data_IF_764842516187
#
_entry.id   IF_764842516187
#
_cell.length_a   1.000
_cell.length_b   1.000
_cell.length_c   1.000
_cell.angle_alpha   90.00
_cell.angle_beta   90.00
_cell.angle_gamma   90.00
#
_symmetry.space_group_name_H-M   'P 1'
#
loop_
_entity.id
_entity.type
_entity.pdbx_description
1 polymer ?
#
# COMPACT_ATOMS: atom_id res chain seq x y z
N UNK A 1 -16.58 -17.05 -1.85
CA UNK A 1 -16.93 -18.38 -0.91
C UNK A 1 -16.39 -19.94 -1.72
N UNK A 2 -15.78 -20.66 -1.01
CA UNK A 2 -15.28 -22.02 -1.73
C UNK A 2 -16.51 -22.79 -2.07
N UNK A 3 -17.51 -22.59 -2.42
CA UNK A 3 -19.37 -22.71 -2.65
C UNK A 3 -18.93 -22.49 -3.90
N UNK A 4 -18.30 -21.42 -4.24
CA UNK A 4 -18.97 -20.63 -5.54
C UNK A 4 -17.67 -21.24 -6.62
N UNK A 5 -16.55 -21.68 -5.85
CA UNK A 5 -15.12 -22.25 -7.33
C UNK A 5 -16.16 -23.78 -7.67
N UNK A 6 -17.07 -24.74 -6.49
CA UNK A 6 -17.55 -26.02 -7.06
C UNK A 6 -18.49 -25.96 -8.01
N UNK A 7 -19.14 -25.28 -8.04
CA UNK A 7 -20.09 -24.92 -9.31
C UNK A 7 -19.57 -23.96 -10.63
N UNK A 8 -18.45 -23.47 -10.76
CA UNK A 8 -17.80 -23.00 -11.62
C UNK A 8 -17.42 -24.32 -12.62
N UNK A 9 -16.59 -25.38 -11.58
CA UNK A 9 -16.06 -26.35 -12.04
C UNK A 9 -17.26 -27.68 -12.56
N UNK A 10 -18.12 -27.52 -12.27
CA UNK A 10 -19.42 -28.37 -12.31
C UNK A 10 -20.19 -28.28 -13.55
N UNK A 11 -20.09 -26.98 -14.18
CA UNK A 11 -20.29 -26.36 -15.45
C UNK A 11 -19.60 -27.08 -16.66
N UNK A 12 -18.45 -26.46 -16.60
CA UNK A 12 -17.19 -26.67 -17.17
C UNK A 12 -16.79 -28.59 -17.86
N UNK A 13 -17.30 -29.12 -16.83
CA UNK A 13 -17.26 -30.71 -16.91
C UNK A 13 -18.70 -31.47 -17.73
N UNK A 14 -19.40 -30.83 -17.81
CA UNK A 14 -20.73 -31.15 -18.62
C UNK A 14 -20.65 -30.96 -20.04
N UNK A 15 -20.06 -30.30 -20.83
CA UNK A 15 -20.03 -29.92 -21.81
C UNK A 15 -18.72 -30.85 -23.07
N UNK A 16 -18.36 -31.61 -22.34
CA UNK A 16 -17.44 -32.67 -22.89
C UNK A 16 -18.14 -33.86 -23.33
N UNK A 17 -19.01 -34.44 -22.61
CA UNK A 17 -19.67 -35.71 -22.82
C UNK A 17 -20.88 -35.81 -24.22
N UNK A 18 -19.99 -35.57 -25.54
CA UNK A 18 -21.01 -35.97 -26.57
C UNK A 18 -20.12 -35.69 -28.04
N UNK A 19 -19.53 -37.08 -27.99
CA UNK A 19 -19.14 -38.07 -29.08
C UNK A 19 -18.71 -39.23 -28.69
N UNK A 20 -20.24 -40.23 -29.14
CA UNK A 20 -19.51 -41.47 -29.11
C UNK A 20 -18.87 -43.14 -30.18
N UNK A 21 -18.11 -42.82 -29.31
CA UNK A 21 -17.02 -44.13 -29.99
C UNK A 21 -17.59 -45.47 -30.79
N UNK A 22 -17.86 -45.97 -31.91
CA UNK A 22 -18.53 -47.32 -32.19
C UNK A 22 -18.14 -48.51 -31.73
N UNK A 23 -18.78 -49.44 -31.02
CA UNK A 23 -18.36 -50.39 -30.36
C UNK A 23 -17.23 -51.17 -31.24
N UNK A 24 -16.93 -51.38 -32.61
CA UNK A 24 -16.09 -52.20 -32.86
C UNK A 24 -14.49 -52.15 -33.25
N UNK A 25 -13.88 -51.36 -32.51
CA UNK A 25 -12.66 -51.01 -32.70
C UNK A 25 -12.10 -51.49 -31.15
N UNK A 26 -12.63 -51.37 -30.23
CA UNK A 26 -12.19 -52.16 -28.88
C UNK A 26 -12.01 -53.91 -28.91
N UNK A 27 -12.53 -54.74 -29.65
CA UNK A 27 -12.02 -55.88 -29.75
C UNK A 27 -10.90 -56.19 -30.77
N UNK A 28 -10.44 -55.20 -31.24
CA UNK A 28 -9.36 -55.67 -31.69
C UNK A 28 -7.66 -55.14 -31.03
N UNK A 29 -7.94 -54.32 -29.95
CA UNK A 29 -6.96 -54.03 -28.94
C UNK A 29 -6.66 -55.29 -28.02
N UNK A 30 -7.49 -55.95 -27.95
CA UNK A 30 -7.32 -56.79 -26.36
C UNK A 30 -6.76 -57.89 -26.70
N UNK A 31 -6.29 -58.30 -27.91
CA UNK A 31 -5.67 -59.73 -28.53
C UNK A 31 -3.99 -59.10 -28.41
N UNK A 32 -3.67 -57.81 -28.80
CA UNK A 32 -1.90 -57.63 -28.26
C UNK A 32 -1.46 -57.51 -26.95
N UNK A 33 -1.96 -57.77 -25.76
CA UNK A 33 -1.52 -57.04 -24.76
C UNK A 33 -1.11 -58.11 -23.64
N UNK A 34 -1.19 -59.46 -24.31
CA UNK A 34 -0.51 -60.68 -23.34
C UNK A 34 0.74 -61.32 -23.70
N UNK A 35 1.15 -60.71 -24.22
CA UNK A 35 2.84 -61.41 -24.51
C UNK A 35 3.87 -60.34 -24.34
N UNK A 36 3.83 -60.07 -22.74
CA UNK A 36 5.09 -59.01 -22.98
C UNK A 36 5.20 -58.75 -21.32
N UNK A 37 4.66 -59.15 -20.22
CA UNK A 37 5.01 -59.35 -18.86
C UNK A 37 5.87 -60.42 -18.48
N UNK A 38 6.98 -60.22 -18.20
CA UNK A 38 8.29 -60.34 -17.39
C UNK A 38 9.59 -59.81 -18.02
N UNK A 39 10.23 -58.91 -16.70
CA UNK A 39 11.39 -58.47 -16.52
C UNK A 39 10.97 -57.11 -16.95
N UNK A 40 10.35 -56.31 -15.79
CA UNK A 40 11.75 -55.37 -15.38
C UNK A 40 10.97 -54.55 -14.23
N UNK A 41 11.20 -55.24 -12.66
CA UNK A 41 10.63 -54.91 -11.27
C UNK A 41 11.56 -53.61 -10.99
N UNK A 42 11.34 -53.43 -9.80
CA UNK A 42 12.01 -52.33 -9.19
C UNK A 42 12.38 -50.95 -9.97
N UNK A 43 11.61 -49.90 -10.45
CA UNK A 43 12.20 -48.74 -9.69
C UNK A 43 10.67 -47.62 -10.24
N UNK A 44 9.67 -48.02 -9.12
CA UNK A 44 9.08 -46.69 -9.36
C UNK A 44 8.96 -46.18 -8.01
N UNK A 45 10.30 -45.21 -8.05
CA UNK A 45 10.03 -44.48 -7.21
C UNK A 45 8.83 -43.37 -7.83
N UNK A 46 7.63 -43.34 -6.67
CA UNK A 46 6.82 -42.61 -7.06
C UNK A 46 7.81 -41.44 -6.58
N UNK A 47 7.85 -40.33 -7.30
CA UNK A 47 8.21 -39.09 -7.21
C UNK A 47 6.21 -38.88 -6.67
N UNK A 48 6.18 -38.64 -5.52
CA UNK A 48 5.09 -38.19 -4.73
C UNK A 48 5.69 -36.28 -5.51
N UNK A 49 5.26 -35.99 -6.19
CA UNK A 49 5.32 -34.55 -5.82
C UNK A 49 4.33 -34.18 -4.75
N UNK A 50 5.26 -34.03 -3.61
CA UNK A 50 4.80 -33.10 -2.19
C UNK A 50 5.10 -31.82 -3.21
N UNK A 51 4.16 -31.10 -3.86
CA UNK A 51 4.18 -29.52 -4.01
C UNK A 51 4.80 -29.50 -3.02
N UNK A 52 6.21 -28.71 -2.93
CA UNK A 52 7.15 -28.59 -1.72
C UNK A 52 6.45 -27.27 -1.07
N UNK A 53 5.70 -26.83 0.03
CA UNK A 53 5.24 -26.55 1.38
C UNK A 53 5.53 -25.06 0.73
N UNK A 54 4.47 -24.10 0.15
CA UNK A 54 5.07 -22.56 0.09
C UNK A 54 5.05 -21.96 0.99
N UNK A 55 5.70 -21.10 1.59
CA UNK A 55 6.94 -20.60 0.75
C UNK A 55 8.02 -21.79 0.97
N UNK A 56 8.65 -22.15 -0.36
CA UNK A 56 9.75 -22.55 -0.98
C UNK A 56 11.52 -21.56 -0.81
N UNK A 57 10.85 -20.62 -0.53
CA UNK A 57 12.03 -19.22 -1.07
C UNK A 57 11.53 -17.89 -0.32
N UNK A 58 12.63 -17.00 -0.25
CA UNK A 58 12.37 -16.08 -0.02
C UNK A 58 10.92 -14.96 0.00
N UNK A 59 9.58 -14.93 0.32
CA UNK A 59 9.45 -13.89 0.45
C UNK A 59 9.20 -12.55 0.42
N UNK A 60 9.40 -11.59 -0.71
CA UNK A 60 9.80 -10.15 -0.88
C UNK A 60 8.94 -9.64 -0.69
N UNK A 61 8.74 -7.94 0.40
CA UNK A 61 7.89 -7.44 0.20
C UNK A 61 8.44 -6.18 -0.34
N UNK A 62 7.91 -5.43 -1.71
CA UNK A 62 8.30 -4.11 -2.06
C UNK A 62 7.24 -3.02 -1.05
N UNK A 63 8.41 -2.32 -0.55
CA UNK A 63 7.51 -1.42 -0.39
C UNK A 63 7.70 0.12 -0.99
N UNK A 64 6.76 0.68 -1.33
CA UNK A 64 6.42 1.86 -2.22
C UNK A 64 6.68 3.26 -1.90
N UNK A 65 7.05 3.01 -0.77
CA UNK A 65 7.79 4.29 0.35
C UNK A 65 8.84 4.12 0.61
N UNK A 66 9.06 5.09 1.00
CA UNK A 66 10.86 5.59 1.41
C UNK A 66 11.12 4.83 3.20
N UNK A 67 12.34 4.53 2.82
CA UNK A 67 12.63 4.04 4.17
C UNK A 67 12.33 5.16 5.42
N UNK A 68 11.68 4.53 6.30
CA UNK A 68 11.44 5.01 7.61
C UNK A 68 10.12 5.98 7.73
N UNK A 69 9.30 5.82 6.61
CA UNK A 69 7.87 6.51 6.57
C UNK A 69 7.01 5.28 7.05
N UNK A 70 5.54 5.49 7.48
CA UNK A 70 4.54 4.56 8.07
C UNK A 70 4.64 3.31 7.27
N UNK A 71 4.59 3.56 6.27
CA UNK A 71 4.73 2.08 5.17
C UNK A 71 5.51 1.51 4.57
N UNK A 72 6.78 2.04 5.20
CA UNK A 72 7.73 1.11 5.62
C UNK A 72 7.86 0.52 6.92
N UNK A 73 7.73 1.20 7.90
CA UNK A 73 7.42 0.56 9.34
C UNK A 73 6.43 -0.44 9.62
N UNK A 74 4.89 -0.38 8.49
CA UNK A 74 4.26 -1.42 8.37
C UNK A 74 5.32 -2.80 7.58
N UNK A 75 5.38 -2.71 6.56
CA UNK A 75 6.38 -3.60 5.72
C UNK A 75 7.11 -4.20 6.90
N UNK A 76 8.04 -3.59 7.44
CA UNK A 76 8.98 -4.65 8.38
C UNK A 76 8.17 -4.95 9.14
N UNK A 77 7.54 -4.81 10.24
CA UNK A 77 6.88 -5.09 11.38
C UNK A 77 6.23 -6.75 10.75
N UNK A 78 5.17 -6.42 9.33
CA UNK A 78 4.44 -7.45 9.05
C UNK A 78 5.46 -8.95 8.23
N UNK A 79 7.00 -8.20 8.06
CA UNK A 79 7.73 -9.28 7.37
C UNK A 79 8.07 -10.10 8.98
N UNK A 80 8.53 -9.03 10.25
CA UNK A 80 9.20 -9.92 11.35
C UNK A 80 7.82 -10.80 11.94
N UNK A 81 7.13 -10.70 12.05
CA UNK A 81 5.54 -11.06 12.00
C UNK A 81 5.32 -12.44 10.97
N UNK A 82 5.32 -12.43 10.20
CA UNK A 82 5.82 -13.45 9.02
C UNK A 82 6.95 -14.68 9.56
N UNK A 83 8.29 -13.70 9.78
CA UNK A 83 9.52 -14.75 10.14
C UNK A 83 8.85 -15.59 11.71
N UNK A 84 8.47 -14.47 12.60
CA UNK A 84 8.30 -15.20 13.50
C UNK A 84 7.13 -15.99 13.95
N UNK A 85 6.32 -15.68 13.24
CA UNK A 85 5.04 -16.75 13.64
C UNK A 85 4.79 -17.90 12.52
N UNK A 86 5.43 -17.90 11.31
CA UNK A 86 5.30 -18.75 9.92
C UNK A 86 6.69 -18.84 9.95
N UNK A 87 7.87 -18.98 10.45
CA UNK A 87 9.20 -19.30 10.14
C UNK A 87 9.60 -19.20 8.54
N UNK A 88 8.40 -18.21 7.57
CA UNK A 88 8.90 -17.39 6.55
C UNK A 88 10.17 -16.98 6.65
N UNK A 89 11.51 -17.28 5.64
CA UNK A 89 12.37 -16.07 5.25
C UNK A 89 11.65 -14.81 4.61
N UNK A 90 11.83 -13.68 4.65
CA UNK A 90 10.90 -12.73 4.31
C UNK A 90 12.08 -11.06 4.06
N UNK A 91 12.10 -10.45 3.40
CA UNK A 91 12.68 -9.28 2.67
C UNK A 91 11.98 -7.78 2.65
N UNK A 92 12.26 -6.75 2.51
CA UNK A 92 11.61 -5.69 2.80
C UNK A 92 12.31 -5.40 1.71
N UNK A 93 11.97 -4.73 0.43
CA UNK A 93 12.92 -3.61 -0.35
C UNK A 93 12.01 -2.95 -0.90
N UNK A 94 12.85 -1.35 -0.79
CA UNK A 94 11.89 0.03 -0.92
C UNK A 94 11.78 0.32 -2.62
N UNK A 95 11.34 0.80 -3.35
CA UNK A 95 11.28 0.96 -4.86
C UNK A 95 9.80 2.47 -4.55
N UNK A 96 10.75 3.21 -4.44
CA UNK A 96 10.36 4.62 -4.25
C UNK A 96 10.13 5.61 -5.79
N UNK A 97 9.19 6.65 -5.74
CA UNK A 97 9.17 7.48 -7.17
C UNK A 97 7.92 7.63 -7.72
N UNK A 98 6.98 8.64 -8.27
CA UNK A 98 5.45 8.63 -9.09
C UNK A 98 5.01 8.45 -7.92
N UNK A 99 5.39 9.08 -6.58
CA UNK A 99 4.10 8.98 -5.69
C UNK A 99 3.75 7.64 -5.22
N UNK A 100 4.59 6.82 -5.41
CA UNK A 100 4.25 4.99 -5.00
C UNK A 100 4.52 4.44 -6.45
N UNK A 101 4.08 5.25 -7.54
CA UNK A 101 3.61 4.24 -8.57
C UNK A 101 5.04 3.33 -9.16
N UNK A 102 6.21 3.59 -8.82
CA UNK A 102 7.76 2.65 -9.52
C UNK A 102 7.20 1.40 -8.67
N UNK A 103 6.97 1.43 -7.39
CA UNK A 103 6.81 -0.08 -6.58
C UNK A 103 5.56 -0.58 -7.36
N UNK A 104 4.57 -0.46 -6.98
CA UNK A 104 3.33 -0.77 -7.18
C UNK A 104 3.51 -1.57 -8.72
N UNK A 105 3.96 -0.40 -9.63
CA UNK A 105 4.28 -1.13 -11.26
C UNK A 105 4.98 -2.27 -10.91
N UNK A 106 6.15 -2.25 -10.21
CA UNK A 106 6.73 -3.65 -9.92
C UNK A 106 6.35 -4.68 -9.28
N UNK A 107 5.55 -4.45 -8.98
CA UNK A 107 4.35 -5.53 -7.81
C UNK A 107 3.40 -6.42 -8.82
N UNK A 108 2.81 -5.33 -10.18
CA UNK A 108 1.45 -6.10 -10.80
C UNK A 108 2.37 -6.36 -12.09
N UNK A 109 4.30 -6.06 -12.12
CA UNK A 109 4.96 -6.92 -13.42
C UNK A 109 5.63 -8.04 -12.59
N UNK A 110 5.42 -8.29 -11.75
CA UNK A 110 5.88 -9.60 -10.76
C UNK A 110 5.12 -10.96 -11.16
N UNK A 111 5.58 -12.38 -11.21
CA UNK A 111 4.85 -13.33 -11.08
C UNK A 111 3.50 -13.30 -10.48
N UNK A 112 2.31 -13.65 -10.43
CA UNK A 112 1.78 -13.98 -9.36
C UNK A 112 1.39 -15.10 -8.64
N UNK A 113 2.79 -15.84 -8.15
CA UNK A 113 3.13 -16.96 -7.41
C UNK A 113 3.29 -16.68 -5.83
N UNK A 114 2.52 -15.69 -5.40
CA UNK A 114 2.87 -15.28 -3.93
C UNK A 114 4.23 -14.67 -3.71
N UNK A 115 5.53 -15.09 -4.21
CA UNK A 115 6.88 -14.87 -3.89
C UNK A 115 6.93 -13.53 -4.13
N UNK A 116 6.55 -12.27 -4.48
CA UNK A 116 5.91 -10.69 -4.57
C UNK A 116 5.56 -10.26 -3.72
N UNK A 117 4.99 -9.98 -2.70
CA UNK A 117 4.02 -8.67 -2.07
C UNK A 117 4.23 -7.33 -2.36
N UNK A 118 2.81 -6.54 -2.74
CA UNK A 118 3.59 -5.31 -1.80
C UNK A 118 2.38 -4.08 -1.46
N UNK A 119 2.90 -3.46 -0.88
CA UNK A 119 2.28 -2.34 0.10
C UNK A 119 1.32 -2.11 -0.94
N UNK A 120 0.28 -1.91 -0.71
CA UNK A 120 -0.87 -0.98 -1.61
C UNK A 120 -1.46 -0.12 -0.82
N UNK A 121 -0.99 1.56 -0.74
CA UNK A 121 -1.41 2.84 -0.24
C UNK A 121 -2.49 3.34 -1.21
N UNK A 122 -3.42 3.99 -0.77
CA UNK A 122 -4.13 4.88 -0.50
C UNK A 122 -4.24 5.47 -2.31
N UNK A 123 -3.01 5.68 -2.62
CA UNK A 123 -2.59 6.07 -4.17
C UNK A 123 -2.77 5.17 -5.14
N UNK A 124 -3.09 4.13 -4.80
CA UNK A 124 -3.61 3.19 -6.01
C UNK A 124 -5.02 3.29 -6.26
N UNK A 125 -5.52 4.16 -5.74
CA UNK A 125 -6.88 4.38 -6.40
C UNK A 125 -7.22 5.88 -7.37
N UNK A 126 -5.50 6.43 -6.91
CA UNK A 126 -5.49 7.92 -7.82
C UNK A 126 -4.28 8.08 -9.01
N UNK A 127 -3.09 6.95 -8.90
CA UNK A 127 -2.44 6.57 -9.80
C UNK A 127 -2.61 6.76 -11.08
N UNK A 128 -3.53 5.97 -11.49
CA UNK A 128 -4.15 6.31 -12.77
C UNK A 128 -4.71 7.64 -13.43
N UNK A 129 -5.66 7.86 -12.50
CA UNK A 129 -6.10 9.09 -12.63
C UNK A 129 -5.13 10.51 -12.50
N UNK A 130 -4.01 10.53 -12.24
CA UNK A 130 -2.79 11.06 -12.09
C UNK A 130 -2.05 10.83 -13.02
N UNK A 131 -2.09 9.69 -14.07
CA UNK A 131 -1.08 9.88 -15.68
C UNK A 131 -0.19 9.18 -14.98
N UNK A 132 -0.15 8.37 -14.09
CA UNK A 132 1.60 7.89 -13.59
C UNK A 132 1.75 6.61 -13.79
N UNK A 133 0.59 6.23 -14.15
CA UNK A 133 0.73 4.83 -14.31
C UNK A 133 -0.82 4.05 -14.46
N UNK A 134 -0.64 2.83 -15.68
CA UNK A 134 -1.90 2.26 -16.32
C UNK A 134 -2.10 1.23 -14.96
N UNK A 135 -2.58 1.67 -14.03
CA UNK A 135 -2.49 0.90 -12.39
C UNK A 135 -3.90 1.40 -11.53
N UNK A 136 -4.66 0.13 -11.02
CA UNK A 136 -5.47 1.02 -10.55
C UNK A 136 -6.24 -0.73 -9.36
N UNK A 137 -6.80 -0.71 -8.38
CA UNK A 137 -7.23 -1.34 -7.64
C UNK A 137 -7.60 -3.06 -7.86
N UNK A 138 -8.09 -3.12 -9.71
CA UNK A 138 -8.53 -3.83 -10.03
C UNK A 138 -7.42 -4.75 -10.69
N UNK A 139 -6.11 -4.23 -10.72
CA UNK A 139 -5.02 -4.55 -11.34
C UNK A 139 -3.69 -5.39 -10.60
N UNK A 140 -4.41 -5.90 -9.28
CA UNK A 140 -4.35 -6.26 -8.26
C UNK A 140 -4.50 -6.92 -7.13
N UNK A 141 -4.37 -8.10 -6.42
CA UNK A 141 -5.29 -8.56 -5.34
C UNK A 141 -4.85 -8.33 -4.25
N UNK A 142 -5.81 -7.47 -3.76
CA UNK A 142 -5.69 -7.17 -2.51
C UNK A 142 -6.14 -7.66 -1.31
N UNK A 143 -5.00 -7.97 -0.19
CA UNK A 143 -4.90 -9.02 0.54
C UNK A 143 -5.39 -8.18 2.39
N UNK A 144 -5.36 -7.44 2.47
CA UNK A 144 -6.11 -6.48 3.14
C UNK A 144 -5.76 -4.63 3.89
N UNK A 145 -6.40 -4.21 4.38
CA UNK A 145 -5.76 -3.50 5.32
C UNK A 145 -4.93 -3.16 6.28
N UNK A 146 -3.63 -2.93 6.92
CA UNK A 146 -3.14 -3.43 7.55
C UNK A 146 -2.97 -1.72 8.67
N UNK A 147 -2.91 -0.49 7.59
CA UNK A 147 -2.78 0.55 8.61
C UNK A 147 -3.60 1.86 7.87
N UNK A 148 -3.89 2.28 9.00
CA UNK A 148 -4.83 3.65 8.21
C UNK A 148 -4.11 5.03 9.76
N UNK A 149 -4.13 6.33 9.05
CA UNK A 149 -4.12 7.22 9.89
C UNK A 149 -4.55 8.54 9.03
N UNK A 150 -5.14 9.68 9.97
CA UNK A 150 -5.19 11.23 8.98
C UNK A 150 -3.94 11.92 8.51
N UNK A 151 -4.35 12.90 7.85
CA UNK A 151 -3.24 13.63 7.79
C UNK A 151 -2.90 14.92 8.59
N UNK A 152 -2.26 15.18 8.64
CA UNK A 152 -2.13 17.10 9.91
C UNK A 152 -1.15 17.30 9.37
N UNK A 153 -1.57 18.70 10.00
CA UNK A 153 -0.48 20.37 9.65
C UNK A 153 0.41 20.06 10.62
N UNK A 154 1.87 20.63 10.53
CA UNK A 154 2.56 20.56 11.23
C UNK A 154 3.63 22.19 10.76
N UNK A 155 4.11 22.63 12.41
CA UNK A 155 5.18 23.69 11.92
C UNK A 155 6.23 23.51 13.07
N UNK A 156 6.77 24.55 12.98
CA UNK A 156 7.90 24.36 13.44
C UNK A 156 7.81 25.14 15.28
N UNK A 157 8.19 24.85 16.29
CA UNK A 157 7.90 24.97 17.63
C UNK A 157 7.43 26.37 18.00
N UNK A 158 8.53 27.06 17.63
CA UNK A 158 8.83 28.39 17.60
C UNK A 158 7.70 29.37 16.23
N UNK A 159 7.42 28.82 15.76
CA UNK A 159 6.03 29.60 14.55
C UNK A 159 5.47 30.37 15.74
N UNK A 160 4.67 31.39 14.69
CA UNK A 160 4.09 32.42 15.30
C UNK A 160 2.54 31.66 15.13
N UNK A 161 2.31 30.63 14.72
CA UNK A 161 0.61 30.06 14.84
C UNK A 161 0.13 28.75 15.91
N UNK A 162 -0.83 29.44 16.70
CA UNK A 162 -0.77 28.46 17.70
C UNK A 162 -2.47 27.47 17.41
N UNK A 163 -2.79 27.88 16.71
CA UNK A 163 -3.52 26.74 15.66
C UNK A 163 -4.33 27.00 14.33
N UNK A 164 -4.66 26.32 13.58
CA UNK A 164 -5.07 26.17 12.08
C UNK A 164 -5.43 27.70 11.71
N UNK A 165 -6.34 28.46 12.29
CA UNK A 165 -6.73 29.76 12.15
C UNK A 165 -5.89 30.66 11.91
N UNK A 166 -4.92 30.80 12.55
CA UNK A 166 -3.75 31.67 13.14
C UNK A 166 -2.76 31.60 11.57
N UNK A 167 -2.70 30.31 11.43
CA UNK A 167 -1.87 29.75 10.17
C UNK A 167 -2.80 30.34 8.84
N UNK A 168 -3.57 29.67 8.72
CA UNK A 168 -4.95 30.67 8.08
C UNK A 168 -5.06 31.58 7.61
N UNK A 169 -5.19 32.59 8.73
CA UNK A 169 -5.30 33.68 8.39
C UNK A 169 -3.44 34.55 7.72
N UNK A 170 -2.62 34.23 8.46
CA UNK A 170 -1.28 34.58 7.75
C UNK A 170 -1.48 34.20 6.24
N UNK A 171 -1.69 33.00 6.14
CA UNK A 171 -1.56 32.40 4.59
C UNK A 171 -2.82 33.66 3.87
N UNK A 172 -3.51 33.64 4.23
CA UNK A 172 -4.59 34.63 3.32
C UNK A 172 -3.96 35.99 3.08
N UNK A 173 -2.97 36.61 4.40
CA UNK A 173 -2.23 38.01 4.34
C UNK A 173 -1.11 37.55 3.08
N UNK A 174 -0.50 36.39 3.14
CA UNK A 174 0.57 36.14 2.37
C UNK A 174 0.60 35.18 1.14
N UNK A 175 -0.23 35.30 -0.12
CA UNK A 175 -0.60 34.19 -0.91
C UNK A 175 0.49 33.93 -1.38
N UNK A 176 0.42 32.47 -1.44
CA UNK A 176 1.63 31.68 -2.12
C UNK A 176 2.93 32.25 -1.36
N UNK A 177 3.41 32.75 -0.14
CA UNK A 177 4.55 32.94 0.14
C UNK A 177 4.66 31.38 1.03
N UNK A 178 3.84 31.31 1.90
CA UNK A 178 4.04 30.21 3.21
C UNK A 178 4.43 28.66 2.06
N UNK A 179 5.77 28.07 2.17
CA UNK A 179 6.28 26.64 1.40
C UNK A 179 5.77 26.13 2.84
N UNK A 180 4.91 24.82 1.85
CA UNK A 180 4.04 23.64 2.94
C UNK A 180 4.71 22.48 2.00
N UNK A 181 5.45 21.51 2.58
CA UNK A 181 6.03 20.56 2.63
C UNK A 181 5.16 19.51 2.27
N UNK A 182 5.15 18.20 1.28
CA UNK A 182 4.92 16.99 1.30
C UNK A 182 5.40 16.20 0.64
N UNK A 183 4.65 14.65 1.00
CA UNK A 183 5.60 13.56 0.23
C UNK A 183 6.05 13.27 -1.27
N UNK A 184 5.35 14.33 -1.95
CA UNK A 184 4.95 14.20 -3.44
C UNK A 184 4.14 14.89 -4.02
N UNK A 185 4.45 15.59 -5.26
CA UNK A 185 3.27 16.18 -6.28
C UNK A 185 1.81 14.45 -6.90
N UNK A 186 1.08 14.99 -6.05
CA UNK A 186 0.25 13.98 -6.26
C UNK A 186 -0.16 12.57 -5.21
N UNK A 187 1.06 12.72 -4.49
CA UNK A 187 0.27 12.33 -3.32
C UNK A 187 -0.49 12.66 -2.01
N UNK A 188 -1.20 11.46 -1.53
CA UNK A 188 -2.08 11.61 -0.69
C UNK A 188 -1.97 13.15 0.25
N UNK A 189 -0.48 13.19 0.72
CA UNK A 189 -0.12 14.50 1.34
C UNK A 189 -0.07 15.82 1.03
N UNK A 190 -0.01 15.52 -0.06
CA UNK A 190 -0.27 16.56 -1.35
C UNK A 190 -1.47 17.37 -1.45
N UNK A 191 -2.63 16.06 -1.72
CA UNK A 191 -3.96 16.15 -2.24
C UNK A 191 -4.42 16.86 -0.72
N UNK A 192 -3.93 16.21 0.42
CA UNK A 192 -4.56 16.67 1.66
C UNK A 192 -3.92 18.25 2.02
N UNK A 193 -2.70 18.29 1.49
CA UNK A 193 -2.53 20.38 1.33
C UNK A 193 -3.03 20.76 0.29
N UNK A 194 -3.55 20.35 -0.35
CA UNK A 194 -4.29 21.31 -1.89
C UNK A 194 -5.94 21.46 -0.69
N UNK A 195 -6.94 20.61 -0.25
CA UNK A 195 -7.73 20.13 0.11
C UNK A 195 -8.06 21.12 1.42
N UNK A 196 -6.95 21.45 1.83
CA UNK A 196 -6.62 22.23 3.54
C UNK A 196 -6.59 24.17 2.36
N UNK A 197 -5.82 23.94 1.25
CA UNK A 197 -6.06 25.10 0.52
C UNK A 197 -7.52 25.78 0.33
N UNK A 198 -7.87 24.68 -0.47
CA UNK A 198 -9.04 25.02 -1.08
C UNK A 198 -10.34 25.51 0.03
N UNK A 199 -10.66 24.67 0.97
CA UNK A 199 -11.70 24.60 2.23
C UNK A 199 -11.28 26.02 2.96
N UNK A 200 -10.44 26.52 3.00
CA UNK A 200 -9.67 27.89 3.55
C UNK A 200 -9.31 29.23 2.43
N UNK A 201 -9.78 29.04 1.54
CA UNK A 201 -9.51 29.58 0.47
C UNK A 201 -8.23 30.45 0.57
N UNK A 202 -6.80 29.79 0.39
CA UNK A 202 -5.66 30.56 0.95
C UNK A 202 -4.98 29.73 -0.36
N UNK A 203 -3.70 30.30 -0.70
CA UNK A 203 -2.82 30.45 -1.51
C UNK A 203 -1.71 29.75 -1.11
N UNK A 204 -1.01 28.38 -1.43
CA UNK A 204 0.57 28.27 -0.87
C UNK A 204 1.01 27.52 -1.84
N UNK A 205 2.57 27.58 -1.17
CA UNK A 205 3.79 27.31 -2.22
C UNK A 205 4.18 25.81 -1.79
N UNK A 206 3.40 25.13 -2.33
CA UNK A 206 3.83 23.44 -2.07
C UNK A 206 5.34 23.12 -2.92
N UNK A 207 5.95 23.00 -1.66
CA UNK A 207 7.39 22.39 -1.78
C UNK A 207 7.45 20.50 -1.89
N UNK A 208 7.21 19.66 -3.01
CA UNK A 208 7.39 17.77 -2.86
C UNK A 208 8.57 17.87 -2.61
N UNK A 209 8.89 16.40 -1.51
CA UNK A 209 10.04 15.22 -1.05
C UNK A 209 9.68 14.27 -1.72
N UNK A 210 10.26 13.51 -1.64
CA UNK A 210 10.70 12.30 -1.68
C UNK A 210 10.05 11.35 -0.54
N UNK A 211 8.86 11.52 0.12
CA UNK A 211 8.07 10.74 1.10
C UNK A 211 8.57 11.89 2.32
N UNK A 212 7.46 11.25 3.32
CA UNK A 212 6.73 12.05 4.70
C UNK A 212 8.36 12.50 5.38
N UNK A 213 8.86 11.56 5.49
CA UNK A 213 11.14 12.23 6.06
C UNK A 213 11.76 12.73 5.77
N UNK A 214 11.23 12.99 4.21
CA UNK A 214 12.20 14.52 3.49
C UNK A 214 11.30 15.40 3.40
N UNK A 215 10.04 15.84 3.83
CA UNK A 215 9.38 16.89 3.86
C UNK A 215 9.31 17.08 5.60
N UNK A 216 9.58 16.30 6.86
CA UNK A 216 9.43 16.86 7.92
C UNK A 216 11.22 16.90 8.19
N UNK A 217 11.89 16.37 7.72
CA UNK A 217 13.72 16.77 7.69
C UNK A 217 13.95 18.32 7.21
N UNK A 218 13.32 18.84 6.11
CA UNK A 218 13.32 20.26 5.45
C UNK A 218 12.31 20.67 6.49
N UNK A 219 11.17 20.65 6.86
CA UNK A 219 10.54 21.54 8.26
C UNK A 219 11.58 21.79 9.44
N UNK A 220 12.10 20.21 10.02
CA UNK A 220 13.14 20.82 10.59
C UNK A 220 14.52 21.49 10.36
N UNK A 221 14.63 21.73 9.39
CA UNK A 221 15.97 22.17 9.05
C UNK A 221 15.65 23.96 8.47
N UNK A 222 14.26 24.24 8.91
CA UNK A 222 13.62 25.46 8.06
C UNK A 222 13.89 25.90 6.75
N UNK A 223 13.88 24.76 6.08
CA UNK A 223 13.95 25.10 4.51
C UNK A 223 12.33 25.19 4.08
N UNK A 224 11.41 24.82 4.97
CA UNK A 224 9.75 25.12 4.80
C UNK A 224 9.13 25.58 5.78
N UNK A 225 7.87 26.19 5.49
CA UNK A 225 7.18 27.46 6.95
C UNK A 225 6.30 25.92 7.36
N UNK A 226 5.74 24.68 7.08
CA UNK A 226 4.85 24.19 7.39
C UNK A 226 5.19 22.56 6.01
N UNK A 227 4.84 21.63 6.98
CA UNK A 227 4.54 20.32 6.54
C UNK A 227 2.69 19.88 6.69
N UNK A 228 2.65 19.11 5.85
CA UNK A 228 1.40 18.00 5.78
C UNK A 228 1.66 16.78 5.39
N UNK A 229 1.73 16.03 6.37
CA UNK A 229 1.93 14.59 6.62
C UNK A 229 1.10 14.19 7.30
N UNK A 230 1.54 12.66 7.33
CA UNK A 230 0.19 11.93 8.71
C UNK A 230 1.11 11.81 9.71
N UNK A 231 0.03 11.94 10.56
CA UNK A 231 -0.03 11.85 12.15
C UNK A 231 0.89 11.00 12.67
N UNK A 232 1.10 9.59 12.21
CA UNK A 232 2.21 8.69 12.78
C UNK A 232 3.27 8.61 12.30
N UNK A 233 3.76 9.72 11.03
CA UNK A 233 4.91 10.02 10.99
C UNK A 233 5.46 11.26 11.15
N UNK A 234 4.59 12.29 12.36
CA UNK A 234 5.10 13.88 12.36
C UNK A 234 5.04 13.36 14.17
N UNK A 235 4.29 12.92 14.43
CA UNK A 235 3.91 12.15 16.44
C UNK A 235 5.57 12.29 16.87
N UNK A 236 6.32 11.88 16.64
CA UNK A 236 7.65 11.64 17.70
C UNK A 236 8.11 12.93 17.62
N UNK A 237 8.12 13.76 16.90
CA UNK A 237 8.92 15.30 16.44
C UNK A 237 7.63 16.26 17.73
N UNK A 238 6.58 15.75 17.77
CA UNK A 238 5.83 16.77 18.24
C UNK A 238 6.21 16.21 19.71
N UNK A 239 6.40 15.29 20.16
CA UNK A 239 6.15 13.90 21.62
C UNK A 239 7.50 14.74 22.23
N UNK A 240 8.60 15.00 20.89
CA UNK A 240 10.03 15.93 21.49
C UNK A 240 10.16 17.05 21.85
N UNK A 241 8.94 17.89 21.54
CA UNK A 241 8.92 19.29 21.05
C UNK A 241 9.37 20.30 20.18
N UNK A 242 9.83 19.32 19.07
CA UNK A 242 10.68 20.01 18.03
C UNK A 242 9.40 20.57 16.66
N UNK A 243 8.18 19.94 16.95
CA UNK A 243 7.26 20.76 16.06
C UNK A 243 6.09 20.81 16.93
N UNK A 244 5.44 21.64 16.28
CA UNK A 244 3.63 22.04 16.82
C UNK A 244 2.72 20.94 15.50
N UNK A 245 1.73 20.71 15.86
CA UNK A 245 0.63 20.11 15.36
C UNK A 245 -0.49 21.12 15.38
N UNK A 246 -0.89 21.23 14.44
CA UNK A 246 -2.19 22.91 14.59
C UNK A 246 -3.33 22.02 14.24
N UNK A 247 -3.04 21.03 13.34
CA UNK A 247 -4.73 20.31 13.45
C UNK A 247 -4.56 18.75 12.77
N UNK A 248 -5.29 18.03 13.36
CA UNK A 248 -5.70 16.50 12.31
C UNK A 248 -6.61 16.86 11.32
N UNK A 249 -6.55 15.61 10.36
CA UNK A 249 -7.64 16.08 9.20
C UNK A 249 -8.63 14.91 9.30
N UNK A 250 -8.59 14.48 10.12
CA UNK A 250 -9.73 13.13 10.68
C UNK A 250 -11.10 13.16 11.23
N UNK A 251 -12.02 12.54 10.88
CA UNK A 251 -12.90 12.50 11.64
C UNK A 251 -12.96 12.94 13.58
N UNK A 252 -12.00 12.22 13.71
CA UNK A 252 -11.65 12.25 15.17
C UNK A 252 -10.38 12.73 15.00
N UNK A 253 -9.74 13.42 16.67
CA UNK A 253 -7.96 13.40 17.32
C UNK A 253 -7.71 11.71 17.07
N UNK A 254 -6.46 12.46 17.08
CA UNK A 254 -5.47 10.91 17.11
C UNK A 254 -5.00 10.49 18.37
N UNK A 255 -5.73 9.32 18.15
CA UNK A 255 -4.90 8.84 19.67
C UNK A 255 -3.64 8.99 20.26
N UNK A 256 -2.64 9.23 19.48
CA UNK A 256 -1.33 9.72 19.63
C UNK A 256 -0.74 11.11 19.64
N UNK A 257 -2.24 11.93 19.38
CA UNK A 257 -2.08 13.21 19.98
C UNK A 257 -3.52 13.94 20.21
N UNK A 258 -3.63 13.33 21.32
CA UNK A 258 -5.39 13.33 21.91
C UNK A 258 -5.94 15.30 22.42
N UNK A 259 -4.54 15.89 22.42
CA UNK A 259 -4.67 17.39 22.79
C UNK A 259 -4.97 17.82 21.33
N UNK A 260 -4.44 17.66 20.33
CA UNK A 260 -4.41 18.20 19.00
C UNK A 260 -6.05 18.23 18.62
N UNK A 261 -6.85 19.86 18.44
CA UNK A 261 -7.88 19.31 18.22
C UNK A 261 -7.76 18.68 16.05
N UNK A 262 -9.21 18.44 15.92
CA UNK A 262 -9.54 17.84 14.63
C UNK A 262 -9.61 19.31 13.95
N UNK A 263 -9.27 19.60 12.10
CA UNK A 263 -9.68 20.50 11.46
C UNK A 263 -11.12 21.08 11.42
N UNK A 264 -11.79 19.90 11.17
CA UNK A 264 -13.35 20.26 11.73
C UNK A 264 -13.85 20.73 13.33
N UNK A 265 -13.01 20.42 14.22
CA UNK A 265 -13.52 21.15 15.29
C UNK A 265 -13.21 22.55 15.49
N UNK A 266 -12.15 22.62 14.30
CA UNK A 266 -11.86 24.27 14.18
C UNK A 266 -12.28 24.60 13.03
N UNK A 267 -13.43 24.43 12.54
CA UNK A 267 -14.46 24.92 11.80
C UNK A 267 -14.05 24.72 9.95
N UNK A 268 -13.16 23.49 9.87
CA UNK A 268 -12.89 23.41 8.50
C UNK A 268 -12.93 21.94 8.57
N UNK A 269 -14.05 21.57 7.43
CA UNK A 269 -14.84 20.39 7.47
C UNK A 269 -13.93 19.42 6.41
N UNK A 270 -12.48 18.77 6.97
CA UNK A 270 -11.43 17.99 6.09
C UNK A 270 -11.50 16.87 7.05
N UNK A 271 -11.49 15.85 5.67
CA UNK A 271 -11.48 14.32 6.12
C UNK A 271 -10.36 13.77 5.15
N UNK A 272 -9.04 13.91 5.46
CA UNK A 272 -7.77 13.28 4.75
C UNK A 272 -7.30 11.99 5.25
N UNK A 273 -7.68 11.10 5.34
CA UNK A 273 -7.34 9.60 5.67
C UNK A 273 -6.25 8.86 4.65
N UNK A 274 -5.39 8.60 4.97
CA UNK A 274 -4.75 7.66 4.59
C UNK A 274 -4.46 6.01 4.63
N UNK A 275 -4.45 5.10 4.15
CA UNK A 275 -4.73 3.92 4.45
C UNK A 275 -3.26 3.06 3.60
N UNK A 276 -3.01 1.99 3.83
CA UNK A 276 -1.72 0.75 3.60
C UNK A 276 -2.49 -0.54 3.58
N UNK A 277 -2.30 -1.49 2.59
CA UNK A 277 -2.17 -2.57 2.85
C UNK A 277 -1.62 -3.25 1.89
N UNK A 278 -2.01 -4.69 1.62
CA UNK A 278 -1.08 -5.49 0.98
C UNK A 278 -1.99 -6.07 -0.57
#
# INVERSE_FOLDING_TARGET
SAQEQIIITKYKLREKRGKGMKKRDFRRILAGAMAGVMILGLTACGSSNESAAFPSDTVNIVCHAKEGGGSDALAREVAQVMQDKLGWSVTVENKTGGSGSVGMQYVQNSKPDGYTIGTAPVELSMIQALGYAELNPDSVSLLGCGMSWSAALYVPKDAPYENMEDFINYCKENPDVVKVANSGIGSIWHIAACAMADKAGISLNHVPYDGATGALTALLGSEVDAAVVGTCEGYSYVDSCDLKCLGVFGEDRSATMPDVPTAKEQGYDLNVVCWVGF
#
